data_IF_935197286753
#
_entry.id   IF_935197286753
#
_cell.length_a   1.000
_cell.length_b   1.000
_cell.length_c   1.000
_cell.angle_alpha   90.00
_cell.angle_beta   90.00
_cell.angle_gamma   90.00
#
_symmetry.space_group_name_H-M   'P 1'
#
loop_
_entity.id
_entity.type
_entity.pdbx_description
1 polymer ?
#
# COMPACT_ATOMS: atom_id res chain seq x y z
N UNK A 1 39.56 60.42 -18.49
CA UNK A 1 39.16 59.32 -18.59
C UNK A 1 38.78 58.82 -17.24
N UNK A 2 37.65 58.30 -16.82
CA UNK A 2 37.33 57.60 -15.69
C UNK A 2 36.93 56.12 -15.33
N UNK A 3 37.23 55.52 -14.69
CA UNK A 3 37.67 54.39 -14.74
C UNK A 3 36.48 53.72 -14.30
N UNK A 4 34.92 53.02 -14.61
CA UNK A 4 34.28 52.72 -14.05
C UNK A 4 34.08 51.72 -13.18
N UNK A 5 33.80 51.60 -11.49
CA UNK A 5 34.70 50.14 -10.52
C UNK A 5 33.06 48.95 -11.00
N UNK A 6 33.52 47.67 -11.13
CA UNK A 6 32.62 47.29 -11.46
C UNK A 6 32.06 46.56 -10.26
N UNK A 7 30.72 46.60 -9.89
CA UNK A 7 30.04 45.90 -8.72
C UNK A 7 29.87 44.44 -8.82
N UNK A 8 30.32 43.35 -7.98
CA UNK A 8 30.41 42.06 -7.84
C UNK A 8 28.89 42.08 -7.17
N UNK A 9 28.11 41.63 -8.13
CA UNK A 9 26.72 41.14 -7.64
C UNK A 9 26.59 39.35 -7.14
N UNK A 10 27.27 39.13 -6.19
CA UNK A 10 26.97 37.98 -5.65
C UNK A 10 25.34 37.47 -5.74
N UNK A 11 24.64 36.62 -6.01
CA UNK A 11 23.66 36.14 -6.24
C UNK A 11 22.84 35.69 -4.52
N UNK A 12 22.11 36.71 -4.55
CA UNK A 12 21.16 37.16 -2.95
C UNK A 12 19.96 35.74 -2.19
N UNK A 13 20.73 34.42 -2.64
CA UNK A 13 20.10 33.04 -2.86
C UNK A 13 20.94 32.07 -2.00
N UNK A 14 21.99 32.58 -1.25
CA UNK A 14 22.88 31.75 -0.27
C UNK A 14 22.16 32.05 0.77
N UNK A 15 21.34 30.94 1.07
CA UNK A 15 20.90 31.14 2.59
C UNK A 15 21.78 30.17 3.23
N UNK A 16 22.93 30.50 4.24
CA UNK A 16 23.68 29.99 5.12
C UNK A 16 22.60 29.32 6.59
N UNK A 17 21.78 28.38 6.12
CA UNK A 17 21.35 27.74 7.53
C UNK A 17 22.50 26.76 8.27
N UNK A 18 22.86 27.35 9.16
CA UNK A 18 23.78 26.55 10.00
C UNK A 18 23.44 25.01 9.78
N UNK A 19 24.61 24.10 10.02
CA UNK A 19 24.79 22.70 9.68
C UNK A 19 24.04 22.20 11.39
N UNK A 20 22.74 21.69 11.33
CA UNK A 20 22.49 21.21 12.66
C UNK A 20 22.99 20.09 13.45
N UNK A 21 23.68 20.24 14.47
CA UNK A 21 24.81 19.82 15.17
C UNK A 21 24.52 18.92 16.04
N UNK A 22 23.05 18.14 15.89
CA UNK A 22 22.56 16.99 16.18
C UNK A 22 22.67 15.77 15.24
N UNK A 23 22.87 15.16 16.05
CA UNK A 23 22.45 13.65 15.63
C UNK A 23 20.74 13.12 15.60
N UNK A 24 20.74 12.91 13.86
CA UNK A 24 19.47 12.36 13.75
C UNK A 24 18.42 11.31 14.24
N UNK A 25 19.48 10.37 14.67
CA UNK A 25 19.00 9.20 15.42
C UNK A 25 18.60 9.21 16.98
N UNK A 26 19.11 10.37 17.33
CA UNK A 26 18.62 11.03 18.93
C UNK A 26 17.28 11.97 18.71
N UNK A 27 17.17 12.20 17.81
CA UNK A 27 15.70 13.51 17.49
C UNK A 27 14.32 12.02 17.26
N UNK A 28 14.95 11.23 16.06
CA UNK A 28 13.99 10.57 15.91
C UNK A 28 13.56 9.17 17.18
N UNK A 29 14.28 8.99 17.99
CA UNK A 29 14.24 8.23 19.11
C UNK A 29 13.25 8.92 20.32
N UNK A 30 13.96 10.22 20.30
CA UNK A 30 13.15 11.28 21.20
C UNK A 30 11.71 11.32 20.74
N UNK A 31 11.34 11.61 19.67
CA UNK A 31 10.01 11.95 19.21
C UNK A 31 8.91 10.26 18.80
N UNK A 32 9.41 9.33 18.94
CA UNK A 32 9.03 7.94 19.31
C UNK A 32 8.48 7.92 20.88
N UNK A 33 9.55 8.27 21.59
CA UNK A 33 9.34 7.70 22.95
C UNK A 33 8.24 9.41 23.38
N UNK A 34 8.08 9.92 22.96
CA UNK A 34 7.10 11.31 23.25
C UNK A 34 5.33 10.76 23.32
N UNK A 35 5.73 10.22 21.28
CA UNK A 35 4.46 9.96 21.16
C UNK A 35 3.77 8.47 21.98
N UNK A 36 4.44 7.26 22.20
CA UNK A 36 4.11 6.63 23.21
C UNK A 36 3.47 7.17 24.37
N UNK A 37 4.11 8.27 25.56
CA UNK A 37 3.85 8.84 26.16
C UNK A 37 2.65 9.47 26.15
N UNK A 38 2.42 10.47 24.98
CA UNK A 38 1.06 10.79 24.52
C UNK A 38 -0.22 10.38 24.74
N UNK A 39 0.11 8.85 23.72
CA UNK A 39 -0.75 7.69 24.03
C UNK A 39 -1.31 6.87 25.31
N UNK A 40 -0.67 6.71 25.92
CA UNK A 40 -0.71 6.23 27.34
C UNK A 40 -1.49 7.43 28.39
N UNK A 41 -0.94 8.10 28.22
CA UNK A 41 -2.03 9.50 28.79
C UNK A 41 -3.43 9.93 28.25
N UNK A 42 -3.45 9.74 26.85
CA UNK A 42 -5.12 9.79 26.47
C UNK A 42 -5.48 8.56 27.00
N UNK A 43 -4.99 7.23 27.08
CA UNK A 43 -5.27 5.93 27.41
C UNK A 43 -6.15 6.30 28.67
N UNK A 44 -5.34 6.95 29.85
CA UNK A 44 -5.24 7.04 31.69
C UNK A 44 -6.56 7.77 31.20
N UNK A 45 -6.54 8.97 30.38
CA UNK A 45 -7.68 9.89 30.43
C UNK A 45 -9.51 9.62 30.06
N UNK A 46 -9.08 8.92 28.84
CA UNK A 46 -10.49 8.14 28.83
C UNK A 46 -10.62 7.13 29.59
N UNK A 47 -10.02 6.31 30.21
CA UNK A 47 -10.55 5.75 31.37
C UNK A 47 -11.20 6.13 32.64
N UNK A 48 -10.31 7.74 32.75
CA UNK A 48 -10.82 8.28 34.30
C UNK A 48 -11.94 8.83 33.68
N UNK A 49 -12.15 9.41 32.40
CA UNK A 49 -13.98 9.81 32.14
C UNK A 49 -15.13 9.10 31.84
N UNK A 50 -14.50 7.26 31.40
CA UNK A 50 -15.37 6.65 31.70
C UNK A 50 -15.95 6.35 33.14
N UNK A 51 -14.80 6.12 34.30
CA UNK A 51 -15.41 6.20 35.38
C UNK A 51 -15.90 7.02 36.32
N UNK A 52 -15.64 8.46 35.82
CA UNK A 52 -16.60 9.73 36.15
C UNK A 52 -17.72 10.16 35.44
N UNK A 53 -17.77 9.14 34.37
CA UNK A 53 -19.65 9.23 33.76
C UNK A 53 -20.20 7.78 34.43
N UNK A 54 -20.05 7.18 35.12
CA UNK A 54 -20.56 5.81 35.47
C UNK A 54 -21.03 6.26 37.22
N UNK A 55 -20.15 7.21 37.97
CA UNK A 55 -20.60 7.95 39.02
C UNK A 55 -21.88 8.81 39.20
N UNK A 56 -21.84 9.54 38.10
CA UNK A 56 -22.77 10.95 37.90
C UNK A 56 -23.77 10.21 37.46
N UNK A 57 -24.11 9.21 37.20
CA UNK A 57 -25.65 8.40 36.92
C UNK A 57 -26.22 8.00 37.85
N UNK A 58 -25.23 7.28 39.34
CA UNK A 58 -25.88 7.40 40.85
C UNK A 58 -26.63 8.48 41.56
N UNK A 59 -26.56 9.73 40.90
CA UNK A 59 -26.98 10.50 42.00
C UNK A 59 -27.80 11.81 41.13
N UNK A 60 -28.52 11.34 40.41
CA UNK A 60 -29.71 12.35 39.85
C UNK A 60 -31.01 12.08 39.23
N UNK A 61 -31.46 10.30 39.63
CA UNK A 61 -32.64 9.93 38.92
C UNK A 61 -33.92 10.33 40.50
N UNK A 62 -33.99 11.22 40.39
CA UNK A 62 -35.63 12.15 41.74
C UNK A 62 -36.37 13.04 40.39
N UNK A 63 -36.42 13.17 39.36
CA UNK A 63 -37.29 12.97 38.40
C UNK A 63 -37.55 12.94 36.96
N UNK A 64 -38.30 12.24 36.55
CA UNK A 64 -38.82 12.02 34.89
C UNK A 64 -39.11 10.70 35.07
N UNK A 65 -40.67 9.80 34.94
CA UNK A 65 -41.05 9.25 34.03
C UNK A 65 -40.63 7.57 34.01
N UNK A 66 -41.44 7.42 34.86
CA UNK A 66 -41.96 5.12 34.49
C UNK A 66 -41.98 5.24 33.12
N UNK A 67 -40.73 4.21 32.58
CA UNK A 67 -41.15 3.40 31.40
C UNK A 67 -40.72 2.40 31.49
N UNK A 68 -41.24 1.44 32.16
CA UNK A 68 -40.88 -0.23 32.14
C UNK A 68 -39.79 -0.65 30.86
N UNK A 69 -38.48 -1.18 31.44
CA UNK A 69 -38.09 -1.63 30.46
C UNK A 69 -38.27 -3.26 30.48
N UNK A 70 -38.53 -3.88 29.20
CA UNK A 70 -38.28 -4.98 29.28
C UNK A 70 -36.97 -5.28 28.62
N UNK A 71 -36.01 -6.14 29.47
CA UNK A 71 -35.07 -6.44 30.01
C UNK A 71 -34.26 -6.94 28.79
N UNK A 72 -35.63 -7.86 27.84
CA UNK A 72 -35.34 -8.63 26.24
C UNK A 72 -34.45 -7.09 25.28
N UNK A 73 -35.42 -5.88 25.41
CA UNK A 73 -35.09 -4.83 24.15
C UNK A 73 -33.36 -4.39 24.24
N UNK A 74 -32.85 -4.17 25.92
CA UNK A 74 -31.58 -4.12 26.19
C UNK A 74 -30.87 -5.21 25.69
N UNK A 75 -31.13 -6.77 25.84
CA UNK A 75 -30.04 -7.23 25.70
C UNK A 75 -30.30 -7.80 23.97
N UNK A 76 -31.13 -7.36 22.94
CA UNK A 76 -31.03 -7.05 21.48
C UNK A 76 -30.09 -5.74 21.05
N UNK A 77 -30.29 -4.91 21.99
CA UNK A 77 -29.67 -3.79 21.51
C UNK A 77 -28.09 -4.05 21.66
N UNK A 78 -27.85 -4.80 22.30
CA UNK A 78 -26.20 -5.06 22.98
C UNK A 78 -26.09 -5.82 21.61
N UNK A 79 -26.86 -7.10 21.66
CA UNK A 79 -26.44 -8.28 20.38
C UNK A 79 -26.24 -7.28 19.33
N UNK A 80 -27.17 -6.78 19.16
CA UNK A 80 -26.80 -5.59 17.58
C UNK A 80 -25.40 -5.00 17.59
N UNK A 81 -24.94 -3.93 18.89
CA UNK A 81 -23.86 -3.01 18.60
C UNK A 81 -23.05 -4.11 18.20
N UNK A 82 -22.76 -5.10 19.22
CA UNK A 82 -21.29 -6.72 19.31
C UNK A 82 -21.64 -7.07 17.55
N UNK A 83 -22.96 -6.73 16.75
CA UNK A 83 -22.64 -7.46 15.36
C UNK A 83 -21.94 -6.43 14.64
N UNK A 84 -22.45 -5.41 14.86
CA UNK A 84 -21.61 -3.85 14.30
C UNK A 84 -20.14 -3.59 14.55
N UNK A 85 -19.83 -3.93 15.99
CA UNK A 85 -18.47 -4.16 16.20
C UNK A 85 -17.21 -5.14 15.60
N UNK A 86 -17.84 -6.36 15.30
CA UNK A 86 -17.47 -7.20 14.35
C UNK A 86 -16.84 -6.89 13.12
N UNK A 87 -18.11 -5.98 12.34
CA UNK A 87 -18.20 -5.34 10.80
C UNK A 87 -17.23 -4.48 10.68
N UNK A 88 -16.44 -4.13 10.20
CA UNK A 88 -15.81 -3.33 9.91
C UNK A 88 -14.78 -1.96 10.93
N UNK A 89 -13.59 -2.35 11.32
CA UNK A 89 -12.95 -1.55 11.31
C UNK A 89 -12.05 -1.41 10.00
N UNK A 90 -12.17 0.26 9.35
CA UNK A 90 -12.35 0.51 7.79
C UNK A 90 -10.64 -0.14 7.81
N UNK A 91 -9.85 -1.52 7.69
CA UNK A 91 -8.53 -1.67 7.13
C UNK A 91 -7.82 -0.84 6.06
N UNK A 92 -7.21 0.35 6.10
CA UNK A 92 -7.12 1.19 5.73
C UNK A 92 -6.44 0.57 4.25
N UNK A 93 -6.85 0.59 3.32
CA UNK A 93 -6.48 -0.03 1.56
C UNK A 93 -5.34 0.92 1.53
N UNK A 94 -4.20 0.25 1.47
CA UNK A 94 -2.78 0.77 0.88
C UNK A 94 -3.34 1.63 -0.37
N UNK A 95 -2.91 2.53 -0.84
CA UNK A 95 -2.94 3.96 -1.65
C UNK A 95 -2.69 2.79 -3.38
N UNK A 96 -1.89 1.92 -3.13
CA UNK A 96 -1.36 1.16 -4.33
C UNK A 96 -1.58 -0.27 -3.84
N UNK A 97 -2.19 -1.29 -4.66
CA UNK A 97 -2.43 -2.23 -4.25
C UNK A 97 -0.46 -3.06 -4.67
N UNK A 98 -0.32 -3.91 -3.37
CA UNK A 98 0.68 -4.48 -3.94
C UNK A 98 1.02 -5.66 -5.60
N UNK A 99 1.96 -5.47 -6.04
CA UNK A 99 1.95 -5.85 -7.58
C UNK A 99 2.49 -7.59 -7.02
N UNK A 100 1.51 -8.33 -7.66
CA UNK A 100 2.01 -10.09 -7.54
C UNK A 100 3.68 -10.38 -7.92
N UNK A 101 4.37 -11.21 -7.52
CA UNK A 101 5.44 -11.74 -7.88
C UNK A 101 5.72 -11.96 -9.14
N UNK A 102 6.14 -12.41 -10.03
CA UNK A 102 5.88 -12.71 -11.37
C UNK A 102 5.40 -14.53 -11.30
N UNK A 103 5.84 -14.94 -10.51
CA UNK A 103 5.55 -16.76 -9.99
C UNK A 103 4.28 -16.92 -9.98
N UNK A 104 3.85 -15.84 -9.31
CA UNK A 104 2.31 -15.99 -8.32
C UNK A 104 1.32 -15.22 -9.94
N UNK A 105 1.35 -14.50 -10.50
CA UNK A 105 0.65 -14.12 -11.42
C UNK A 105 0.28 -14.77 -12.51
N UNK A 106 -1.06 -14.93 -13.01
CA UNK A 106 -1.62 -15.57 -14.20
C UNK A 106 -1.14 -15.28 -15.49
N UNK A 107 -1.16 -16.52 -16.31
CA UNK A 107 -0.57 -16.62 -17.55
C UNK A 107 -1.00 -15.08 -18.30
N UNK A 108 -2.08 -15.10 -18.28
CA UNK A 108 -2.37 -13.69 -19.13
C UNK A 108 -2.57 -12.25 -18.07
N UNK A 109 -2.10 -12.40 -17.24
CA UNK A 109 -1.36 -11.44 -16.31
C UNK A 109 0.78 -11.41 -16.86
N UNK A 110 1.29 -12.89 -16.72
CA UNK A 110 2.81 -13.00 -17.08
C UNK A 110 2.68 -12.19 -18.60
N UNK A 111 1.77 -12.48 -19.57
CA UNK A 111 1.85 -12.38 -21.29
C UNK A 111 2.13 -10.22 -21.03
N UNK A 112 1.04 -9.87 -20.28
CA UNK A 112 0.51 -8.77 -20.26
C UNK A 112 1.78 -8.09 -19.30
N UNK A 113 2.56 -8.57 -18.46
CA UNK A 113 4.00 -7.82 -18.22
C UNK A 113 5.33 -7.60 -18.99
N UNK A 114 5.23 -9.13 -19.66
CA UNK A 114 6.21 -9.20 -20.44
C UNK A 114 6.29 -8.34 -22.14
N UNK A 115 4.60 -8.28 -22.28
CA UNK A 115 4.85 -7.21 -23.52
C UNK A 115 4.99 -5.91 -22.74
N UNK A 116 4.80 -5.32 -21.64
CA UNK A 116 4.68 -4.05 -21.35
C UNK A 116 6.29 -3.78 -20.67
N UNK A 117 6.97 -4.84 -20.67
CA UNK A 117 8.72 -4.37 -20.27
C UNK A 117 9.06 -3.06 -20.93
N UNK A 118 9.23 -2.06 -19.84
CA UNK A 118 10.08 -0.99 -20.35
C UNK A 118 10.90 -0.57 -21.53
N UNK A 119 10.70 -0.03 -22.45
CA UNK A 119 12.25 -0.27 -23.61
C UNK A 119 13.16 -0.05 -23.04
N UNK A 120 13.61 0.62 -21.96
CA UNK A 120 14.94 0.86 -21.43
C UNK A 120 15.51 0.24 -21.17
N UNK A 121 15.10 -1.37 -20.91
CA UNK A 121 16.08 -2.02 -20.06
C UNK A 121 15.95 -3.48 -21.47
N UNK A 122 16.68 -4.36 -21.50
CA UNK A 122 17.10 -5.54 -22.42
C UNK A 122 15.77 -6.15 -22.33
N UNK A 123 14.98 -6.77 -23.40
CA UNK A 123 14.08 -7.78 -23.52
C UNK A 123 14.32 -9.13 -22.50
N UNK A 124 13.14 -9.27 -21.93
CA UNK A 124 13.60 -10.41 -21.29
C UNK A 124 13.23 -11.71 -22.13
N UNK A 125 14.10 -12.78 -21.83
CA UNK A 125 14.23 -13.85 -22.35
C UNK A 125 12.49 -14.93 -21.56
N UNK A 126 12.08 -15.46 -22.13
CA UNK A 126 11.25 -16.47 -21.74
C UNK A 126 11.15 -17.72 -22.36
N UNK A 127 10.38 -18.80 -21.58
CA UNK A 127 10.49 -19.97 -21.99
C UNK A 127 8.88 -20.35 -21.62
N UNK A 128 8.13 -20.81 -23.08
CA UNK A 128 6.25 -20.40 -23.37
C UNK A 128 6.07 -22.28 -23.49
N UNK A 129 5.77 -22.91 -22.26
CA UNK A 129 4.87 -24.07 -22.24
C UNK A 129 3.65 -24.11 -22.82
N UNK A 130 4.00 -25.20 -23.65
CA UNK A 130 2.22 -24.96 -24.36
C UNK A 130 1.62 -25.97 -24.06
N UNK A 131 0.30 -26.44 -24.15
CA UNK A 131 -0.61 -27.70 -24.05
C UNK A 131 -0.04 -29.17 -24.70
N UNK A 132 0.53 -28.66 -25.17
CA UNK A 132 1.02 -30.51 -26.00
C UNK A 132 2.74 -30.62 -25.79
N UNK A 133 2.78 -29.95 -24.31
CA UNK A 133 4.44 -30.49 -23.93
C UNK A 133 5.11 -29.53 -24.16
N UNK A 134 5.15 -28.54 -25.57
CA UNK A 134 6.56 -27.84 -26.36
C UNK A 134 6.72 -27.03 -25.30
N UNK A 135 7.97 -26.48 -25.45
CA UNK A 135 8.35 -25.22 -25.01
C UNK A 135 9.30 -24.50 -26.03
N UNK A 136 8.88 -23.48 -25.60
CA UNK A 136 9.29 -22.03 -26.86
C UNK A 136 10.43 -21.42 -26.63
N UNK A 137 11.74 -21.26 -26.70
CA UNK A 137 12.48 -20.25 -25.73
C UNK A 137 12.40 -18.66 -26.51
N UNK A 138 12.36 -17.70 -26.82
CA UNK A 138 12.23 -16.46 -27.07
C UNK A 138 11.69 -15.15 -26.17
N UNK A 139 11.61 -14.20 -26.82
CA UNK A 139 11.07 -13.32 -26.41
C UNK A 139 9.42 -13.19 -26.80
N UNK A 140 8.79 -12.07 -25.75
CA UNK A 140 7.44 -12.16 -25.96
C UNK A 140 7.41 -10.17 -27.15
N UNK A 141 7.18 -10.37 -28.39
CA UNK A 141 7.08 -9.02 -28.94
C UNK A 141 5.39 -8.22 -29.39
N UNK A 142 4.52 -9.45 -29.05
CA UNK A 142 3.09 -8.72 -29.76
C UNK A 142 1.75 -10.07 -29.19
N UNK A 143 1.32 -9.21 -28.24
CA UNK A 143 -0.04 -9.43 -28.22
C UNK A 143 -1.21 -8.75 -28.23
N UNK A 144 -1.93 -9.92 -28.70
CA UNK A 144 -3.42 -9.74 -29.19
C UNK A 144 -4.07 -10.40 -28.14
N UNK A 145 -5.59 -10.44 -28.18
CA UNK A 145 -6.68 -10.59 -27.42
C UNK A 145 -6.47 -12.08 -27.30
N UNK A 146 -6.75 -12.76 -28.35
CA UNK A 146 -6.52 -14.18 -28.70
C UNK A 146 -5.07 -15.07 -28.79
N UNK A 147 -3.88 -14.16 -28.85
CA UNK A 147 -3.04 -14.47 -29.68
C UNK A 147 -1.26 -13.79 -28.82
N UNK A 148 -0.64 -14.53 -28.84
CA UNK A 148 0.58 -13.99 -28.67
C UNK A 148 1.82 -14.45 -29.88
N UNK A 149 2.36 -13.58 -29.76
CA UNK A 149 3.85 -13.64 -31.14
C UNK A 149 5.23 -13.32 -30.08
N UNK A 150 5.89 -14.89 -30.39
CA UNK A 150 6.70 -14.95 -29.50
C UNK A 150 8.24 -15.02 -31.02
N UNK A 151 8.94 -13.95 -30.32
CA UNK A 151 10.32 -14.06 -31.47
C UNK A 151 11.21 -15.29 -30.61
N UNK A 152 11.53 -16.31 -31.75
CA UNK A 152 12.26 -17.42 -31.14
C UNK A 152 13.69 -17.55 -31.17
N UNK A 153 14.92 -17.10 -30.22
CA UNK A 153 16.28 -17.41 -30.17
C UNK A 153 16.87 -17.56 -31.50
N UNK A 154 16.06 -18.56 -32.49
CA UNK A 154 16.69 -18.69 -33.55
C UNK A 154 16.00 -17.57 -34.75
N UNK A 155 15.76 -16.74 -34.51
CA UNK A 155 14.93 -15.37 -34.88
C UNK A 155 13.75 -15.46 -35.92
N UNK A 156 13.34 -17.00 -35.95
CA UNK A 156 11.99 -17.50 -36.01
C UNK A 156 10.38 -16.62 -35.41
N UNK A 157 9.60 -16.02 -35.37
CA UNK A 157 8.63 -15.34 -35.14
C UNK A 157 7.59 -16.61 -35.39
N UNK A 158 6.65 -16.97 -33.54
CA UNK A 158 5.65 -17.72 -33.82
C UNK A 158 4.28 -17.44 -33.36
N UNK A 159 3.32 -17.31 -33.58
CA UNK A 159 1.77 -17.20 -33.15
C UNK A 159 0.87 -17.97 -32.61
N UNK A 160 1.43 -17.89 -30.92
CA UNK A 160 0.30 -19.24 -30.40
C UNK A 160 -0.68 -18.28 -29.63
N UNK A 161 -1.75 -19.53 -29.55
CA UNK A 161 -3.07 -19.00 -29.31
C UNK A 161 -2.47 -18.82 -27.22
N UNK A 162 -3.27 -17.93 -27.07
CA UNK A 162 -3.20 -17.90 -25.13
C UNK A 162 -3.85 -18.68 -24.68
N UNK A 163 -4.74 -19.44 -24.91
CA UNK A 163 -5.93 -20.35 -24.45
C UNK A 163 -4.80 -21.77 -24.21
N UNK A 164 -3.31 -21.91 -25.32
CA UNK A 164 -2.84 -22.99 -25.34
C UNK A 164 -1.85 -22.79 -24.40
N UNK A 165 -1.39 -21.68 -24.08
CA UNK A 165 -0.67 -21.64 -23.04
C UNK A 165 -0.67 -21.73 -21.48
N UNK A 166 0.17 -23.03 -21.14
CA UNK A 166 -0.03 -23.31 -20.02
C UNK A 166 0.98 -22.57 -18.97
N UNK A 167 1.84 -22.19 -19.21
CA UNK A 167 2.96 -21.62 -18.24
C UNK A 167 4.04 -21.01 -18.77
N UNK A 168 4.46 -19.51 -18.25
CA UNK A 168 5.42 -19.07 -18.84
C UNK A 168 6.37 -18.77 -17.81
N UNK A 169 7.55 -19.08 -18.06
CA UNK A 169 9.00 -18.53 -17.22
C UNK A 169 9.73 -17.14 -17.34
N UNK A 170 10.37 -17.04 -16.94
CA UNK A 170 11.55 -15.83 -17.45
C UNK A 170 12.82 -16.56 -16.95
N UNK A 171 13.58 -16.52 -17.95
CA UNK A 171 15.11 -16.86 -18.10
C UNK A 171 15.59 -16.40 -17.01
N UNK A 172 16.40 -16.85 -15.96
CA UNK A 172 17.18 -16.00 -15.29
C UNK A 172 16.89 -15.95 -13.52
N UNK A 173 15.40 -16.35 -13.43
CA UNK A 173 14.71 -16.62 -12.16
C UNK A 173 13.98 -17.53 -11.34
#
# INVERSE_FOLDING_TARGET
MRKKTARKESPLLFQHTPPVKENMQTIFSAKKAQRVKQKQREEIERTAMLESKKEKISEDDSAIGMIETPAAVRDQIHEYHVEQAEQETPVRQPAFRKLKSFRDMDVEEKLSYLFNFPKQLPPVACIVTVADGQQFRGFIIGKADKTVTVKLMDGEEITLYTKKINEVKMVGM
#
